data_IF_949338894843
#
_entry.id   IF_949338894843
#
_cell.length_a   1.000
_cell.length_b   1.000
_cell.length_c   1.000
_cell.angle_alpha   90.00
_cell.angle_beta   90.00
_cell.angle_gamma   90.00
#
_symmetry.space_group_name_H-M   'P 1'
#
loop_
_entity.id
_entity.type
_entity.pdbx_description
1 polymer ?
#
# COMPACT_ATOMS: atom_id res chain seq x y z
N UNK A 1 -24.36 6.71 20.36
CA UNK A 1 -25.61 8.01 20.41
C UNK A 1 -26.32 7.86 18.92
N UNK A 2 -27.27 8.56 18.81
CA UNK A 2 -28.11 9.05 17.34
C UNK A 2 -27.00 9.05 16.08
N UNK A 3 -26.14 9.69 16.44
CA UNK A 3 -25.16 10.13 15.10
C UNK A 3 -24.37 9.14 14.94
N UNK A 4 -24.01 8.01 15.03
CA UNK A 4 -23.62 6.68 15.03
C UNK A 4 -24.20 6.03 14.09
N UNK A 5 -25.60 5.62 14.90
CA UNK A 5 -26.81 4.86 14.28
C UNK A 5 -27.35 5.44 13.05
N UNK A 6 -27.31 6.64 12.82
CA UNK A 6 -27.93 7.40 11.63
C UNK A 6 -26.32 7.21 10.35
N UNK A 7 -25.11 7.15 11.14
CA UNK A 7 -24.03 6.97 9.64
C UNK A 7 -24.03 5.47 9.60
N UNK A 8 -24.46 4.27 10.64
CA UNK A 8 -24.40 3.35 10.06
C UNK A 8 -25.62 3.46 9.03
N UNK A 9 -26.63 3.85 9.26
CA UNK A 9 -27.24 3.38 8.13
C UNK A 9 -27.62 4.00 6.76
N UNK A 10 -26.67 5.10 6.75
CA UNK A 10 -25.85 5.98 6.01
C UNK A 10 -24.89 4.27 4.71
N UNK A 11 -24.27 4.11 5.93
CA UNK A 11 -23.68 3.16 5.38
C UNK A 11 -23.90 2.19 4.52
N UNK A 12 -24.79 1.27 5.48
CA UNK A 12 -25.56 0.11 5.07
C UNK A 12 -26.43 0.65 4.27
N UNK A 13 -27.03 1.64 3.32
CA UNK A 13 -27.85 1.83 2.04
C UNK A 13 -26.79 2.05 1.10
N UNK A 14 -25.46 2.56 1.54
CA UNK A 14 -24.46 2.75 0.36
C UNK A 14 -23.94 1.19 -0.18
N UNK A 15 -23.85 0.52 1.17
CA UNK A 15 -23.15 -0.83 0.82
C UNK A 15 -24.50 -2.13 0.25
N UNK A 16 -25.73 -1.93 0.45
CA UNK A 16 -27.11 -2.42 -0.26
C UNK A 16 -27.16 -1.75 -1.74
N UNK A 17 -26.37 -0.78 -2.08
CA UNK A 17 -26.47 -0.14 -3.75
C UNK A 17 -25.75 -0.70 -4.35
N UNK A 18 -24.67 -0.65 -3.85
CA UNK A 18 -23.15 -1.38 -4.51
C UNK A 18 -23.06 -2.56 -4.25
N UNK A 19 -23.53 -3.42 -3.62
CA UNK A 19 -23.40 -4.78 -3.07
C UNK A 19 -22.60 -5.79 -4.74
N UNK A 20 -23.35 -5.65 -5.55
CA UNK A 20 -23.25 -6.20 -6.76
C UNK A 20 -21.90 -5.60 -7.85
N UNK A 21 -21.15 -4.62 -7.07
CA UNK A 21 -20.39 -3.88 -7.82
C UNK A 21 -18.87 -4.59 -8.33
N UNK A 22 -18.89 -4.92 -9.91
CA UNK A 22 -17.38 -5.39 -9.81
C UNK A 22 -16.37 -4.37 -10.38
N UNK A 23 -15.43 -4.94 -9.62
CA UNK A 23 -14.33 -3.73 -10.12
C UNK A 23 -13.21 -4.08 -11.49
N UNK A 24 -13.36 -3.32 -12.33
CA UNK A 24 -12.28 -3.93 -13.41
C UNK A 24 -10.60 -3.70 -12.86
N UNK A 25 -9.95 -5.35 -12.36
CA UNK A 25 -8.72 -5.18 -12.49
C UNK A 25 -8.05 -4.09 -13.59
N UNK A 26 -7.15 -3.28 -12.90
CA UNK A 26 -5.92 -2.55 -14.04
C UNK A 26 -5.10 -3.43 -14.88
N UNK A 27 -4.60 -4.75 -14.02
CA UNK A 27 -3.48 -5.48 -14.50
C UNK A 27 -3.48 -6.63 -15.19
N UNK A 28 -4.48 -7.43 -14.47
CA UNK A 28 -4.46 -9.13 -14.34
C UNK A 28 -5.81 -9.52 -15.12
N UNK A 29 -5.55 -10.11 -16.28
CA UNK A 29 -7.10 -10.59 -17.41
C UNK A 29 -7.00 -11.39 -16.48
N UNK A 30 -8.44 -11.59 -15.28
CA UNK A 30 -8.67 -12.40 -14.69
C UNK A 30 -9.78 -13.20 -16.43
N UNK A 31 -9.55 -14.74 -15.79
CA UNK A 31 -10.19 -15.14 -16.95
C UNK A 31 -11.92 -15.05 -17.22
N UNK A 32 -11.86 -14.66 -18.37
CA UNK A 32 -13.22 -14.56 -19.28
C UNK A 32 -14.79 -15.28 -18.70
N UNK A 33 -15.08 -14.57 -17.39
CA UNK A 33 -16.32 -15.06 -16.91
C UNK A 33 -17.38 -13.82 -17.46
N UNK A 34 -17.82 -14.14 -18.33
CA UNK A 34 -18.84 -13.27 -18.52
C UNK A 34 -19.87 -12.51 -17.88
N UNK A 35 -19.88 -11.18 -17.55
CA UNK A 35 -20.56 -10.23 -16.81
C UNK A 35 -21.92 -11.08 -16.86
N UNK A 36 -22.86 -11.15 -15.98
CA UNK A 36 -24.09 -11.68 -15.83
C UNK A 36 -25.00 -10.33 -15.74
N UNK A 37 -25.81 -10.10 -16.70
CA UNK A 37 -26.87 -8.89 -16.97
C UNK A 37 -27.20 -7.87 -15.73
N UNK A 38 -27.07 -6.89 -15.20
CA UNK A 38 -27.49 -6.21 -14.06
C UNK A 38 -26.22 -5.98 -13.20
N UNK A 39 -25.04 -6.33 -13.24
CA UNK A 39 -24.33 -5.84 -12.50
C UNK A 39 -23.18 -4.32 -12.91
N UNK A 40 -22.91 -3.52 -11.71
CA UNK A 40 -22.21 -2.14 -11.88
C UNK A 40 -21.07 -2.57 -12.39
N UNK A 41 -20.36 -2.39 -13.39
CA UNK A 41 -18.94 -2.39 -13.56
C UNK A 41 -18.47 -0.96 -13.70
N UNK A 42 -17.63 -1.10 -12.85
CA UNK A 42 -16.65 0.19 -12.52
C UNK A 42 -15.26 0.23 -12.09
N UNK A 43 -14.69 1.13 -12.74
CA UNK A 43 -13.36 1.12 -12.53
C UNK A 43 -12.89 1.36 -11.35
N UNK A 44 -11.35 0.65 -11.02
CA UNK A 44 -10.98 0.43 -9.61
C UNK A 44 -10.80 1.69 -8.90
N UNK A 45 -10.15 2.85 -9.81
CA UNK A 45 -9.87 4.45 -9.44
C UNK A 45 -11.28 5.54 -9.12
N UNK A 46 -12.42 4.81 -9.70
CA UNK A 46 -13.72 5.45 -9.77
C UNK A 46 -14.07 4.98 -8.50
N UNK A 47 -14.20 3.61 -7.70
CA UNK A 47 -14.80 3.25 -6.67
C UNK A 47 -13.82 3.88 -5.62
N UNK A 48 -12.44 4.43 -5.95
CA UNK A 48 -11.82 4.63 -4.70
C UNK A 48 -12.40 6.36 -3.99
N UNK A 49 -12.50 6.83 -5.88
CA UNK A 49 -12.46 8.33 -5.43
C UNK A 49 -13.96 8.58 -4.75
N UNK A 50 -15.14 7.65 -5.33
CA UNK A 50 -16.34 7.09 -4.72
C UNK A 50 -16.18 7.16 -3.16
N UNK A 51 -15.75 6.37 -3.14
CA UNK A 51 -15.69 5.92 -1.06
C UNK A 51 -14.79 7.06 -0.65
N UNK A 52 -13.79 8.26 -1.05
CA UNK A 52 -13.07 9.33 -0.54
C UNK A 52 -14.22 10.35 -0.15
N UNK A 53 -14.57 10.44 -1.56
CA UNK A 53 -16.00 11.59 -1.84
C UNK A 53 -17.46 10.77 -0.56
N UNK A 54 -17.28 10.06 -0.54
CA UNK A 54 -18.21 9.57 0.90
C UNK A 54 -17.50 9.48 2.37
N UNK A 55 -16.82 9.67 2.19
CA UNK A 55 -15.54 9.67 3.50
C UNK A 55 -16.32 8.14 3.99
N UNK A 56 -16.02 7.50 3.19
CA UNK A 56 -16.25 5.90 3.47
C UNK A 56 -14.00 5.16 3.69
N UNK A 57 -13.77 6.31 3.06
CA UNK A 57 -12.35 5.78 2.58
C UNK A 57 -10.91 6.86 2.74
N UNK A 58 -9.86 6.63 3.45
CA UNK A 58 -8.86 8.23 3.39
C UNK A 58 -9.75 9.17 4.70
N UNK A 59 -10.20 8.72 5.97
CA UNK A 59 -11.22 9.71 6.47
C UNK A 59 -10.33 10.84 6.78
N UNK A 60 -9.13 10.53 7.41
CA UNK A 60 -8.44 11.56 8.45
C UNK A 60 -7.32 12.14 7.46
N UNK A 61 -7.04 11.56 6.25
CA UNK A 61 -6.21 12.79 5.02
C UNK A 61 -6.78 13.92 5.06
N UNK A 62 -6.21 14.97 4.69
CA UNK A 62 -6.50 16.27 4.36
C UNK A 62 -7.59 16.45 2.92
N UNK A 63 -8.08 17.11 3.00
CA UNK A 63 -8.69 17.33 1.42
C UNK A 63 -7.35 18.21 0.51
N UNK A 64 -6.90 18.80 0.56
CA UNK A 64 -5.76 19.39 0.00
C UNK A 64 -4.64 18.11 -0.70
N UNK A 65 -4.92 17.07 0.29
CA UNK A 65 -3.85 15.98 -0.72
C UNK A 65 -4.79 14.70 -1.13
N UNK A 66 -5.63 14.98 -1.57
CA UNK A 66 -7.08 13.96 -2.05
C UNK A 66 -8.04 13.27 -1.56
N UNK A 67 -7.94 13.44 0.50
CA UNK A 67 -8.46 12.95 1.36
C UNK A 67 -10.07 13.42 1.68
N UNK A 68 -10.55 12.58 2.36
CA UNK A 68 -11.63 13.30 3.07
C UNK A 68 -11.82 14.31 3.85
N UNK A 69 -10.65 14.30 4.62
CA UNK A 69 -10.23 15.80 5.49
C UNK A 69 -11.33 16.30 6.98
N UNK A 70 -11.46 14.77 7.15
CA UNK A 70 -12.53 14.25 8.36
C UNK A 70 -11.46 14.16 9.74
N UNK A 71 -12.17 13.90 10.87
CA UNK A 71 -11.41 13.65 11.72
C UNK A 71 -11.28 12.35 12.13
N UNK A 72 -10.25 11.86 12.80
CA UNK A 72 -10.16 10.52 13.12
C UNK A 72 -11.13 10.00 14.18
N UNK A 73 -11.83 9.16 13.32
CA UNK A 73 -13.12 8.49 13.99
C UNK A 73 -13.08 6.73 14.12
N UNK A 74 -12.68 6.22 15.03
CA UNK A 74 -12.59 4.75 15.57
C UNK A 74 -14.06 4.11 14.65
N UNK A 75 -14.74 4.68 15.66
CA UNK A 75 -16.03 3.74 15.52
C UNK A 75 -16.67 3.97 14.10
N UNK A 76 -16.75 5.38 13.63
CA UNK A 76 -17.28 5.52 12.31
C UNK A 76 -16.24 4.69 11.10
N UNK A 77 -14.89 4.44 11.58
CA UNK A 77 -13.93 3.41 10.47
C UNK A 77 -14.52 1.35 11.00
N UNK A 78 -14.77 1.48 12.08
CA UNK A 78 -15.72 -0.06 12.22
C UNK A 78 -16.61 0.06 11.53
N UNK A 79 -17.92 0.60 11.97
CA UNK A 79 -19.22 0.92 11.45
C UNK A 79 -18.74 0.76 9.96
N UNK A 80 -17.95 1.68 9.16
CA UNK A 80 -17.51 0.89 7.80
C UNK A 80 -16.94 -0.53 7.16
N UNK A 81 -16.63 -0.73 7.75
CA UNK A 81 -15.70 -2.05 7.47
C UNK A 81 -17.01 -2.86 7.82
N UNK A 82 -17.50 -3.37 9.06
CA UNK A 82 -18.60 -4.20 8.99
C UNK A 82 -19.73 -3.92 8.35
N UNK A 83 -20.09 -3.42 7.74
CA UNK A 83 -21.36 -2.61 6.99
C UNK A 83 -20.80 -3.59 5.46
N UNK A 84 -19.24 -2.94 4.90
CA UNK A 84 -19.02 -3.64 3.97
C UNK A 84 -18.82 -5.82 3.82
N UNK A 85 -18.49 -5.84 4.80
CA UNK A 85 -18.27 -7.15 5.08
C UNK A 85 -19.45 -7.97 5.19
N UNK A 86 -20.91 -6.92 5.96
CA UNK A 86 -22.16 -7.78 5.59
C UNK A 86 -22.48 -8.19 4.22
N UNK A 87 -21.97 -6.83 3.54
CA UNK A 87 -22.79 -7.05 2.06
C UNK A 87 -21.76 -7.65 1.00
N UNK A 88 -20.73 -8.08 1.25
CA UNK A 88 -19.18 -8.19 0.26
C UNK A 88 -19.67 -6.77 -0.74
N UNK A 89 -19.74 -5.39 -0.11
CA UNK A 89 -19.23 -4.39 -1.22
C UNK A 89 -17.97 -5.02 -0.89
N UNK A 90 -17.19 -4.24 -2.01
CA UNK A 90 -16.00 -4.36 -2.42
C UNK A 90 -15.02 -3.75 -1.60
N UNK A 91 -14.67 -3.48 -0.40
CA UNK A 91 -13.51 -2.57 0.16
C UNK A 91 -12.57 -1.78 -0.45
N UNK A 92 -12.14 -0.72 -0.02
CA UNK A 92 -11.14 0.43 -0.01
C UNK A 92 -10.27 -0.46 -0.67
N UNK A 93 -9.14 -0.05 -1.71
CA UNK A 93 -8.06 -0.68 -2.08
C UNK A 93 -6.88 -0.25 -0.90
N UNK A 94 -6.25 -1.58 0.18
CA UNK A 94 -5.17 -0.75 1.05
C UNK A 94 -3.68 -1.56 -0.14
N UNK A 95 -2.80 -1.66 0.50
CA UNK A 95 -0.98 -2.09 -0.09
C UNK A 95 -0.46 -0.91 0.53
N UNK A 96 1.10 -0.93 0.30
CA UNK A 96 2.46 -0.25 0.81
C UNK A 96 2.33 1.05 0.58
N UNK A 97 1.62 1.24 -0.30
CA UNK A 97 1.32 2.64 -0.42
C UNK A 97 0.48 3.77 0.53
N UNK A 98 -0.59 3.07 -0.10
CA UNK A 98 -1.81 3.71 0.84
C UNK A 98 -1.67 3.30 2.69
N UNK A 99 -1.25 2.37 2.85
CA UNK A 99 -0.92 1.60 4.47
C UNK A 99 0.02 2.32 5.20
N UNK A 100 1.10 2.78 4.39
CA UNK A 100 2.53 2.51 4.63
C UNK A 100 3.03 3.70 3.90
N UNK A 101 3.20 4.25 2.89
CA UNK A 101 3.99 5.04 2.43
C UNK A 101 2.82 6.75 2.57
N UNK A 102 1.85 6.96 2.65
CA UNK A 102 0.80 7.74 3.26
C UNK A 102 1.09 8.39 4.02
N UNK A 103 0.74 7.77 5.16
CA UNK A 103 1.27 8.30 6.41
C UNK A 103 2.50 8.38 6.59
N UNK A 104 3.13 7.74 6.08
CA UNK A 104 4.88 8.57 6.24
C UNK A 104 5.30 9.77 5.26
N UNK A 105 4.47 10.13 4.32
CA UNK A 105 4.52 10.91 3.43
C UNK A 105 4.02 12.28 4.31
N UNK A 106 2.70 11.77 5.13
CA UNK A 106 2.32 12.93 5.45
C UNK A 106 3.02 13.99 6.97
N UNK A 107 3.79 12.58 7.64
CA UNK A 107 4.61 13.13 8.84
C UNK A 107 5.60 13.87 8.18
N UNK A 108 6.39 12.93 7.53
CA UNK A 108 7.62 13.03 6.82
C UNK A 108 8.29 13.54 5.90
N UNK A 109 7.19 14.20 4.80
CA UNK A 109 7.87 13.94 3.25
C UNK A 109 7.81 15.88 3.03
N UNK A 110 8.01 16.33 2.23
CA UNK A 110 7.73 17.67 1.90
C UNK A 110 6.72 17.78 1.43
N UNK A 111 6.54 19.22 0.81
CA UNK A 111 4.95 19.66 0.91
C UNK A 111 4.71 19.26 -0.88
N UNK A 112 5.86 18.99 -1.58
CA UNK A 112 6.05 19.02 -3.01
C UNK A 112 5.74 17.41 -3.08
N UNK A 113 6.60 16.18 -2.36
CA UNK A 113 6.01 15.34 -2.13
C UNK A 113 4.81 14.79 -2.11
N UNK A 114 3.90 15.45 -1.06
CA UNK A 114 2.37 15.14 -0.37
C UNK A 114 1.54 15.64 -1.86
N UNK A 115 1.67 16.87 -2.23
CA UNK A 115 0.85 17.14 -3.46
C UNK A 115 1.39 16.10 -4.74
N UNK A 116 2.39 16.14 -4.75
CA UNK A 116 2.78 14.76 -5.89
C UNK A 116 2.09 13.24 -5.98
N UNK A 117 2.23 12.74 -4.55
CA UNK A 117 2.25 11.50 -4.74
C UNK A 117 0.91 10.87 -4.21
N UNK A 118 0.41 11.60 -2.79
CA UNK A 118 -0.49 11.19 -1.89
C UNK A 118 -2.12 10.99 -2.59
N UNK A 119 -2.36 12.19 -3.41
CA UNK A 119 -3.73 11.75 -4.13
C UNK A 119 -3.94 10.81 -5.58
N UNK A 120 -2.74 10.94 -6.03
CA UNK A 120 -2.60 9.42 -6.94
C UNK A 120 -2.43 8.00 -6.55
N UNK A 121 -2.10 7.75 -5.32
CA UNK A 121 -1.63 6.82 -4.45
C UNK A 121 -3.36 6.62 -3.84
N UNK A 122 -4.13 7.17 -3.21
CA UNK A 122 -5.07 6.94 -2.70
C UNK A 122 -6.16 6.23 -3.88
N UNK A 123 -5.89 7.09 -5.08
CA UNK A 123 -6.86 6.75 -6.53
C UNK A 123 -6.74 5.26 -6.73
N UNK A 124 -5.12 4.88 -6.60
CA UNK A 124 -5.09 3.97 -7.11
C UNK A 124 -4.23 3.65 -8.09
N UNK A 125 -3.95 5.48 -9.17
CA UNK A 125 -2.95 5.40 -10.01
C UNK A 125 -1.69 5.13 -9.86
N UNK A 126 -1.00 5.17 -8.51
CA UNK A 126 0.40 4.84 -7.95
C UNK A 126 0.37 3.76 -7.29
N UNK A 127 0.75 2.55 -7.68
CA UNK A 127 0.98 1.32 -6.95
C UNK A 127 1.76 1.07 -6.72
N UNK A 128 2.72 1.06 -4.57
CA UNK A 128 3.90 0.93 -4.64
C UNK A 128 4.29 -0.07 -4.11
N UNK A 129 6.01 -0.44 -3.89
CA UNK A 129 6.38 -1.83 -2.99
C UNK A 129 7.59 -1.14 -2.25
N UNK A 130 7.42 -2.08 -1.58
CA UNK A 130 8.90 -1.75 -0.56
C UNK A 130 10.09 -2.48 -0.68
N UNK A 131 11.26 -1.93 -1.10
CA UNK A 131 12.31 -1.92 -1.29
C UNK A 131 13.57 -2.42 0.13
N UNK A 132 13.33 -3.11 1.31
CA UNK A 132 14.02 -2.93 2.39
C UNK A 132 14.63 -4.23 2.28
N UNK A 133 14.29 -5.39 2.23
CA UNK A 133 15.22 -6.53 2.38
C UNK A 133 16.04 -6.71 1.27
N UNK A 134 17.63 -7.47 1.85
CA UNK A 134 18.63 -8.01 0.81
C UNK A 134 19.26 -9.45 1.10
N UNK A 135 19.82 -9.59 0.27
CA UNK A 135 19.97 -10.96 0.21
C UNK A 135 20.49 -11.60 1.52
N UNK A 136 21.75 -10.83 2.36
CA UNK A 136 22.10 -10.87 3.53
C UNK A 136 21.84 -9.80 4.27
N UNK A 137 20.27 -8.98 4.01
CA UNK A 137 20.19 -8.21 5.13
C UNK A 137 18.70 -8.11 4.95
N UNK A 138 18.45 -9.02 6.18
CA UNK A 138 16.43 -9.14 6.48
C UNK A 138 16.37 -8.84 7.78
N UNK A 139 16.43 -9.62 9.20
CA UNK A 139 15.89 -9.42 10.27
C UNK A 139 17.63 -8.43 11.04
N UNK A 140 18.24 -7.96 10.33
CA UNK A 140 19.65 -7.35 10.37
C UNK A 140 19.46 -6.55 9.56
N UNK A 141 18.60 -5.63 9.53
CA UNK A 141 18.17 -4.64 8.15
C UNK A 141 19.15 -3.66 7.78
N UNK A 142 19.69 -2.85 9.22
CA UNK A 142 20.47 -1.95 8.89
C UNK A 142 22.32 -2.43 8.12
N UNK A 143 22.19 -3.46 8.01
CA UNK A 143 23.45 -3.85 7.40
C UNK A 143 23.20 -4.18 6.09
N UNK A 144 22.07 -3.58 5.56
CA UNK A 144 22.02 -3.51 4.16
C UNK A 144 23.33 -2.24 3.10
N UNK A 145 23.26 -3.19 1.64
CA UNK A 145 24.43 -2.75 1.26
C UNK A 145 23.96 -1.80 -0.30
N UNK A 146 23.03 -1.82 -1.17
CA UNK A 146 22.29 -1.12 -1.70
C UNK A 146 23.00 -0.07 -1.06
N UNK A 147 23.02 0.76 -2.20
CA UNK A 147 24.44 2.18 -2.59
C UNK A 147 23.75 2.94 -2.83
N UNK A 148 24.07 4.22 -2.26
CA UNK A 148 22.98 5.07 -3.51
C UNK A 148 24.67 6.66 -2.93
N UNK A 149 24.87 7.25 -3.87
CA UNK A 149 25.58 8.64 -4.44
C UNK A 149 25.28 9.38 -5.05
N UNK A 150 25.22 10.86 -4.60
CA UNK A 150 25.01 11.61 -5.32
C UNK A 150 25.89 12.43 -6.06
N UNK A 151 25.45 12.61 -7.00
CA UNK A 151 26.32 12.81 -8.61
C UNK A 151 25.41 13.25 -9.31
N UNK A 152 25.79 15.61 -9.17
CA UNK A 152 25.17 15.97 -10.09
C UNK A 152 24.17 16.61 -9.93
N UNK A 153 23.77 16.51 -8.79
CA UNK A 153 21.95 16.59 -8.60
C UNK A 153 21.01 15.44 -8.28
N UNK A 154 21.67 14.28 -8.39
CA UNK A 154 20.81 13.20 -9.02
C UNK A 154 21.54 11.98 -8.06
N UNK A 155 20.98 10.99 -6.91
CA UNK A 155 20.80 9.63 -6.41
C UNK A 155 21.03 8.51 -7.96
N UNK A 156 22.82 8.23 -7.91
CA UNK A 156 22.83 7.02 -8.49
C UNK A 156 22.86 5.65 -7.68
N UNK A 157 22.61 4.66 -8.28
CA UNK A 157 21.88 3.84 -6.53
C UNK A 157 22.59 2.28 -7.46
N UNK A 158 22.96 1.25 -6.84
CA UNK A 158 23.41 0.28 -6.99
C UNK A 158 23.43 -0.43 -5.94
N UNK A 159 22.46 -2.20 -6.27
CA UNK A 159 22.74 -2.85 -5.37
C UNK A 159 20.99 -4.00 -6.08
N UNK A 160 20.81 -4.21 -4.98
CA UNK A 160 19.80 -5.43 -4.93
C UNK A 160 18.60 -5.80 -3.83
N UNK A 161 17.30 -6.25 -4.12
CA UNK A 161 16.15 -5.95 -2.71
C UNK A 161 15.62 -7.23 -3.16
N UNK A 162 15.62 -7.86 -2.21
CA UNK A 162 14.80 -9.13 -2.73
C UNK A 162 13.43 -9.16 -1.31
N UNK A 163 12.53 -10.30 -1.46
CA UNK A 163 11.28 -10.27 -1.04
C UNK A 163 10.61 -8.71 -1.22
N UNK A 164 10.48 -8.53 -2.55
CA UNK A 164 9.94 -7.02 -2.71
C UNK A 164 8.49 -7.68 -3.37
N UNK A 165 7.27 -7.45 -2.34
CA UNK A 165 5.52 -7.80 -2.62
C UNK A 165 5.56 -7.06 -4.11
N UNK A 166 4.58 -7.49 -5.41
CA UNK A 166 4.31 -6.82 -6.48
C UNK A 166 5.18 -5.61 -6.95
N UNK A 167 6.52 -6.07 -7.02
CA UNK A 167 7.35 -5.10 -7.50
C UNK A 167 7.10 -4.84 -9.65
N UNK A 168 6.61 -6.10 -9.78
CA UNK A 168 6.28 -6.43 -11.06
C UNK A 168 4.73 -5.24 -11.56
N UNK A 169 4.45 -5.26 -10.71
CA UNK A 169 2.90 -3.95 -10.75
C UNK A 169 3.08 -2.85 -10.43
N UNK A 170 3.87 -2.47 -9.52
CA UNK A 170 4.19 -1.06 -8.96
C UNK A 170 4.85 -0.07 -10.04
N UNK A 171 4.13 1.16 -9.93
CA UNK A 171 5.05 2.32 -10.59
C UNK A 171 6.17 2.81 -9.37
N UNK A 172 5.96 2.82 -8.21
CA UNK A 172 7.42 3.13 -7.91
C UNK A 172 7.64 2.41 -6.28
N UNK A 173 8.71 2.39 -6.03
CA UNK A 173 9.18 1.98 -4.97
C UNK A 173 9.80 2.86 -3.55
N UNK A 174 9.84 2.57 -2.55
CA UNK A 174 10.06 3.18 -1.20
C UNK A 174 10.96 2.55 -1.14
N UNK A 175 12.43 2.49 -1.18
CA UNK A 175 13.53 2.03 -1.01
C UNK A 175 14.63 3.12 0.20
N UNK A 176 15.02 1.25 0.88
CA UNK A 176 16.44 2.33 2.27
C UNK A 176 17.25 1.96 1.12
N UNK A 177 18.67 2.56 1.56
CA UNK A 177 19.75 2.58 0.67
C UNK A 177 21.14 3.08 1.55
N UNK A 178 22.21 2.77 1.31
CA UNK A 178 23.23 3.11 1.70
C UNK A 178 23.91 4.60 1.31
N UNK A 179 24.10 5.72 2.02
CA UNK A 179 24.38 6.94 1.45
C UNK A 179 25.48 7.47 2.01
N UNK A 180 25.78 6.75 3.35
CA UNK A 180 27.26 7.50 4.35
C UNK A 180 27.43 5.89 4.69
N UNK A 181 28.38 5.70 3.70
CA UNK A 181 29.24 4.31 4.25
C UNK A 181 29.82 4.02 5.32
N UNK A 182 30.20 5.00 5.83
CA UNK A 182 31.64 5.96 6.53
C UNK A 182 30.56 6.20 7.92
N UNK A 183 29.17 5.87 8.12
CA UNK A 183 28.46 6.59 9.18
C UNK A 183 27.81 5.23 10.26
N UNK A 184 28.19 5.36 11.44
CA UNK A 184 27.12 4.60 12.32
C UNK A 184 26.53 3.66 11.32
N UNK A 185 26.35 2.54 11.08
CA UNK A 185 25.44 1.37 10.90
C UNK A 185 23.97 1.94 10.36
N UNK A 186 22.89 2.47 11.77
CA UNK A 186 21.73 3.28 10.98
C UNK A 186 21.63 5.03 10.83
N UNK A 187 22.90 5.60 11.05
CA UNK A 187 23.08 6.92 10.37
C UNK A 187 23.42 7.18 9.24
N UNK A 188 23.55 5.63 8.38
CA UNK A 188 24.22 5.68 6.79
C UNK A 188 23.00 5.63 6.00
N UNK A 189 22.21 5.27 6.47
CA UNK A 189 20.84 5.17 5.71
C UNK A 189 19.77 5.91 4.87
N UNK A 190 19.30 6.13 3.79
CA UNK A 190 18.61 7.48 3.13
C UNK A 190 17.35 6.67 3.23
N UNK A 191 16.09 7.38 2.74
CA UNK A 191 14.92 6.62 2.32
C UNK A 191 14.50 7.55 0.95
N UNK A 192 14.79 6.52 0.01
CA UNK A 192 14.54 7.61 -1.55
C UNK A 192 13.69 6.72 -2.42
N UNK A 193 12.53 7.79 -3.28
CA UNK A 193 11.29 7.49 -3.75
C UNK A 193 11.90 6.70 -5.25
N UNK A 194 11.97 5.68 -5.97
CA UNK A 194 12.24 5.42 -6.80
C UNK A 194 11.20 4.80 -7.77
N UNK A 195 10.94 5.73 -9.20
CA UNK A 195 10.22 5.22 -10.12
C UNK A 195 10.90 4.00 -10.95
N UNK A 196 9.99 2.51 -10.89
CA UNK A 196 10.19 1.82 -11.54
C UNK A 196 10.05 1.00 -12.43
N UNK A 197 9.91 1.98 -13.23
CA UNK A 197 10.31 2.21 -14.69
C UNK A 197 11.62 2.95 -15.44
N UNK A 198 12.51 3.46 -13.76
CA UNK A 198 13.71 4.04 -14.25
C UNK A 198 15.05 3.00 -14.90
N UNK A 199 15.85 3.37 -16.02
CA UNK A 199 16.70 2.72 -17.01
C UNK A 199 17.24 1.94 -15.77
N UNK A 200 17.81 0.53 -16.11
CA UNK A 200 19.08 0.42 -14.73
C UNK A 200 18.02 -0.79 -13.78
N UNK A 201 17.01 -0.20 -13.49
CA UNK A 201 15.93 -1.42 -12.38
C UNK A 201 15.60 -2.84 -13.50
N UNK A 202 15.88 -3.93 -13.03
CA UNK A 202 15.60 -5.32 -13.40
C UNK A 202 14.92 -6.19 -12.45
N UNK A 203 13.40 -6.60 -12.69
CA UNK A 203 12.54 -7.23 -11.93
C UNK A 203 12.71 -8.62 -11.87
N UNK A 204 13.03 -9.20 -11.04
CA UNK A 204 12.83 -11.14 -10.98
C UNK A 204 11.88 -11.56 -10.17
N UNK A 205 10.74 -11.97 -10.86
CA UNK A 205 10.08 -12.52 -9.97
C UNK A 205 10.49 -14.06 -9.20
N UNK A 206 9.96 -13.92 -7.76
CA UNK A 206 10.24 -15.30 -7.03
C UNK A 206 8.81 -16.33 -6.68
N UNK A 207 9.28 -17.77 -7.86
CA UNK A 207 8.04 -18.36 -7.36
C UNK A 207 8.14 -19.16 -6.36
N UNK A 208 7.34 -19.14 -5.58
CA UNK A 208 6.88 -19.79 -4.04
C UNK A 208 6.58 -21.49 -4.16
N UNK A 209 6.26 -21.97 -3.37
CA UNK A 209 6.09 -23.57 -2.58
C UNK A 209 4.73 -23.98 -3.48
N UNK A 210 3.69 -23.08 -3.72
CA UNK A 210 2.24 -22.23 -4.17
C UNK A 210 2.10 -22.06 -5.48
N UNK A 211 3.70 -22.36 -6.22
CA UNK A 211 3.45 -21.89 -7.74
C UNK A 211 3.08 -20.15 -7.76
N UNK A 212 2.49 -19.44 -6.95
CA UNK A 212 3.01 -17.31 -7.09
C UNK A 212 4.03 -17.02 -7.01
N UNK A 213 4.13 -16.06 -7.71
CA UNK A 213 5.11 -15.20 -8.20
C UNK A 213 4.85 -13.88 -6.82
N UNK A 214 4.75 -13.98 -6.02
CA UNK A 214 3.92 -12.86 -5.20
C UNK A 214 5.47 -11.54 -4.86
N UNK A 215 6.56 -12.30 -4.58
CA UNK A 215 7.59 -11.90 -4.17
C UNK A 215 8.45 -11.45 -5.45
N UNK A 216 9.32 -10.50 -5.66
CA UNK A 216 10.40 -10.34 -6.59
C UNK A 216 12.35 -10.01 -5.60
N UNK A 217 12.82 -10.04 -6.66
CA UNK A 217 14.46 -9.70 -6.55
C UNK A 217 14.18 -8.54 -7.56
N UNK A 218 14.75 -7.66 -7.11
CA UNK A 218 14.57 -5.99 -7.65
C UNK A 218 16.26 -5.64 -8.04
N UNK A 219 16.70 -5.52 -9.43
CA UNK A 219 18.45 -4.84 -9.13
C UNK A 219 18.59 -3.56 -9.56
N UNK A 220 19.30 -2.75 -9.42
CA UNK A 220 19.96 -1.86 -9.60
C UNK A 220 20.86 -1.52 -10.09
N UNK A 221 21.26 -1.13 -11.28
CA UNK A 221 22.47 -0.59 -12.43
C UNK A 221 22.39 0.39 -12.57
N UNK A 222 23.15 1.30 -11.97
CA UNK A 222 23.39 2.91 -12.23
C UNK A 222 22.16 3.68 -11.96
N UNK A 223 21.06 3.35 -11.61
CA UNK A 223 19.66 3.56 -11.32
C UNK A 223 19.78 5.11 -10.89
N UNK A 224 19.24 5.63 -12.17
CA UNK A 224 19.44 7.77 -11.43
C UNK A 224 17.95 7.98 -11.13
N UNK A 225 17.89 8.92 -10.15
CA UNK A 225 16.73 9.62 -9.49
C UNK A 225 17.09 11.20 -8.94
N UNK A 226 16.11 12.22 -9.27
CA UNK A 226 16.59 13.37 -8.75
C UNK A 226 16.73 13.51 -6.82
N UNK A 227 17.32 13.92 -6.82
CA UNK A 227 17.95 14.30 -5.42
C UNK A 227 16.64 14.49 -4.02
N UNK A 228 15.65 15.58 -5.15
CA UNK A 228 14.09 15.36 -3.76
C UNK A 228 13.47 14.07 -3.99
N UNK A 229 14.11 13.13 -4.18
CA UNK A 229 13.50 11.81 -4.11
C UNK A 229 13.53 11.38 -2.71
N UNK A 230 14.57 12.26 -2.18
CA UNK A 230 14.62 11.82 -0.49
C UNK A 230 13.86 12.03 0.54
N UNK A 231 13.03 10.90 1.18
CA UNK A 231 11.98 11.56 2.46
C UNK A 231 12.55 11.62 3.51
N UNK A 232 13.15 12.53 4.51
CA UNK A 232 13.60 13.11 5.31
C UNK A 232 14.76 13.35 4.92
N UNK A 233 16.11 13.52 5.90
CA UNK A 233 17.39 13.79 5.18
C UNK A 233 17.83 13.23 4.77
N UNK A 234 19.35 13.08 4.28
CA UNK A 234 20.47 12.21 3.96
C UNK A 234 20.89 11.94 5.10
N UNK A 235 20.98 10.05 5.76
CA UNK A 235 21.33 9.77 6.52
C UNK A 235 20.60 9.08 7.33
N UNK A 236 19.49 9.95 7.66
CA UNK A 236 18.01 9.68 8.40
C UNK A 236 17.15 8.76 8.29
N UNK A 237 17.57 7.87 7.41
CA UNK A 237 16.37 7.24 6.45
C UNK A 237 16.26 6.06 7.27
N UNK A 238 16.70 5.94 8.38
CA UNK A 238 16.72 4.39 9.85
C UNK A 238 15.39 5.30 10.37
N UNK A 239 15.20 6.28 10.60
CA UNK A 239 14.09 7.41 11.28
C UNK A 239 12.40 6.96 10.38
N UNK A 240 12.40 7.34 8.99
CA UNK A 240 11.81 6.98 8.37
C UNK A 240 10.94 5.81 8.19
N UNK A 241 12.07 4.96 7.89
CA UNK A 241 11.69 3.64 8.33
C UNK A 241 11.11 2.91 8.88
N UNK A 242 11.42 3.40 10.21
CA UNK A 242 11.10 2.85 11.34
C UNK A 242 9.19 3.69 11.65
N UNK A 243 9.47 5.07 11.60
CA UNK A 243 8.01 5.46 11.18
C UNK A 243 7.02 4.70 9.85
N UNK A 244 7.46 4.41 8.87
CA UNK A 244 6.55 3.17 8.02
C UNK A 244 6.46 2.22 8.44
N UNK A 245 7.21 1.63 9.48
CA UNK A 245 7.08 0.15 9.72
C UNK A 245 6.22 0.22 10.42
N UNK A 246 5.96 1.49 11.10
CA UNK A 246 5.06 1.87 12.54
C UNK A 246 3.65 1.48 12.29
N UNK A 247 3.10 2.43 10.89
CA UNK A 247 2.33 2.18 9.88
C UNK A 247 1.95 0.68 9.93
N UNK A 248 2.92 -0.17 9.04
CA UNK A 248 2.23 -1.13 9.13
C UNK A 248 1.88 -1.99 9.98
N UNK A 249 2.28 -1.98 10.95
CA UNK A 249 1.82 -3.14 12.17
C UNK A 249 0.35 -2.72 12.67
N UNK A 250 -0.11 -1.64 12.55
CA UNK A 250 -1.72 -1.30 12.29
C UNK A 250 -2.56 -2.14 11.52
N UNK A 251 -1.98 -2.52 10.45
CA UNK A 251 -2.88 -2.75 9.65
C UNK A 251 -2.36 -4.42 9.31
N UNK A 252 -1.54 -5.19 9.52
CA UNK A 252 -1.51 -6.31 9.97
C UNK A 252 -2.87 -6.95 10.48
N UNK A 253 -2.97 -6.44 11.77
CA UNK A 253 -4.26 -7.55 12.56
C UNK A 253 -5.40 -6.77 12.37
N UNK A 254 -6.25 -7.00 11.01
CA UNK A 254 -7.76 -7.12 11.65
C UNK A 254 -8.49 -8.16 12.27
N UNK A 255 -8.73 -7.76 13.66
CA UNK A 255 -9.66 -9.10 14.23
C UNK A 255 -11.05 -9.73 13.27
N UNK A 256 -11.66 -8.65 12.50
CA UNK A 256 -12.61 -8.87 11.90
C UNK A 256 -12.40 -10.03 11.10
N UNK A 257 -11.58 -9.71 10.59
CA UNK A 257 -11.29 -10.51 8.88
C UNK A 257 -10.83 -11.88 9.31
N UNK A 258 -10.15 -12.16 10.96
CA UNK A 258 -10.08 -13.50 11.70
C UNK A 258 -11.22 -14.21 12.17
N UNK A 259 -11.86 -13.10 12.61
CA UNK A 259 -13.36 -13.74 12.73
C UNK A 259 -14.09 -14.68 11.53
N UNK A 260 -14.58 -13.56 10.63
CA UNK A 260 -14.97 -13.66 9.39
C UNK A 260 -14.46 -15.37 8.53
N UNK A 261 -13.05 -15.17 8.84
CA UNK A 261 -12.45 -16.59 8.35
C UNK A 261 -12.82 -17.33 9.09
N UNK A 262 -12.63 -17.50 10.45
CA UNK A 262 -13.29 -19.08 11.45
C UNK A 262 -14.46 -18.79 11.02
N UNK A 263 -15.67 -18.09 11.48
CA UNK A 263 -17.08 -18.53 11.20
C UNK A 263 -17.54 -18.84 9.75
N UNK A 264 -16.77 -18.51 9.15
CA UNK A 264 -16.69 -19.30 7.81
C UNK A 264 -16.51 -20.81 7.60
N UNK A 265 -15.19 -20.78 8.41
CA UNK A 265 -15.12 -22.40 8.49
C UNK A 265 -15.68 -23.19 9.71
N UNK A 266 -16.10 -22.59 10.72
CA UNK A 266 -17.10 -23.29 11.61
C UNK A 266 -18.49 -23.60 10.64
N UNK A 267 -18.98 -22.98 9.51
CA UNK A 267 -20.03 -23.28 8.72
C UNK A 267 -19.95 -23.83 7.75
N UNK A 268 -18.74 -24.06 6.89
CA UNK A 268 -18.03 -25.38 6.26
C UNK A 268 -18.37 -26.99 6.78
N UNK A 269 -18.08 -26.78 8.22
CA UNK A 269 -17.56 -28.06 9.20
C UNK A 269 -19.21 -28.61 9.33
N UNK A 270 -20.41 -27.53 9.74
CA UNK A 270 -21.27 -27.89 9.72
C UNK A 270 -21.94 -28.20 8.36
N UNK A 271 -21.49 -27.73 7.42
CA UNK A 271 -21.99 -28.39 6.43
C UNK A 271 -21.41 -29.95 6.05
N UNK A 272 -20.43 -30.24 6.31
CA UNK A 272 -19.59 -31.33 5.88
C UNK A 272 -20.11 -32.35 6.45
N UNK A 273 -20.31 -32.07 8.03
CA UNK A 273 -20.89 -33.10 9.03
C UNK A 273 -22.52 -33.63 9.06
N UNK A 274 -22.93 -33.32 8.54
CA UNK A 274 -24.55 -33.30 7.78
C UNK A 274 -24.93 -34.11 6.87
N UNK A 275 -23.33 -34.28 5.83
CA UNK A 275 -23.49 -35.27 4.58
C UNK A 275 -22.27 -36.31 5.14
#
# INVERSE_FOLDING_TARGET
GSEYKDFRNEVSDFCKKYSGVHLESSKVPLSSEKSKSGEIQMKRSDWQKLLIKKGFFARSIPKEYGGFGGEIDLIKSRIIAEEFAKTNTPPPMGGQGIDMLVPTLLELGTEEQKQKYIEPTLNGEIIWCQGYSEPNAGSDLASLQTKAELINGNWVINGQKIWTSTAQYSQMMFCLVRTEPEAPKHAGISYILIPMDAPGIEIRPLVDMTLNAGFNEVFFTDVTVPEENIVGKRGEGWAVANATLGHERGSLSDPNAMMNRLNSLIERMKYETIN
#
